data_IF_369019179487
#
_entry.id   IF_369019179487
#
_cell.length_a   1.000
_cell.length_b   1.000
_cell.length_c   1.000
_cell.angle_alpha   90.00
_cell.angle_beta   90.00
_cell.angle_gamma   90.00
#
_symmetry.space_group_name_H-M   'P 1'
#
loop_
_entity.id
_entity.type
_entity.pdbx_description
1 polymer ?
#
# COMPACT_ATOMS: atom_id res chain seq x y z
N UNK A 1 1.87 -10.72 11.48
CA UNK A 1 2.24 -10.95 10.26
C UNK A 1 1.77 -12.34 9.69
N UNK A 2 1.77 -13.83 10.71
CA UNK A 2 1.28 -15.19 10.55
C UNK A 2 -0.29 -14.83 10.49
N UNK A 3 -0.72 -14.25 11.25
CA UNK A 3 -2.35 -14.12 11.07
C UNK A 3 -2.39 -13.13 9.58
N UNK A 4 -2.05 -12.78 8.88
CA UNK A 4 -2.26 -11.82 7.49
C UNK A 4 -2.32 -12.93 6.57
N UNK A 5 -1.22 -14.37 6.70
CA UNK A 5 -0.53 -15.10 6.12
C UNK A 5 -1.80 -15.94 5.99
N UNK A 6 -2.09 -16.47 7.14
CA UNK A 6 -2.96 -17.46 7.29
C UNK A 6 -4.60 -16.79 7.06
N UNK A 7 -5.00 -15.82 7.30
CA UNK A 7 -6.49 -14.90 6.64
C UNK A 7 -6.73 -15.02 5.33
N UNK A 8 -5.13 -14.52 4.53
CA UNK A 8 -5.23 -15.05 2.72
C UNK A 8 -5.34 -16.35 2.32
N UNK A 9 -4.95 -17.07 2.91
CA UNK A 9 -4.62 -18.87 2.88
C UNK A 9 -6.29 -19.11 3.02
N UNK A 10 -6.93 -18.66 4.18
CA UNK A 10 -8.67 -18.96 4.38
C UNK A 10 -9.18 -18.20 3.28
N UNK A 11 -8.83 -17.04 3.25
CA UNK A 11 -10.18 -16.32 1.93
C UNK A 11 -9.97 -17.13 0.72
N UNK A 12 -9.02 -17.92 0.22
CA UNK A 12 -8.45 -18.08 -0.96
C UNK A 12 -9.76 -19.54 -1.18
N UNK A 13 -10.27 -20.03 -2.31
CA UNK A 13 -11.22 -20.70 -2.56
C UNK A 13 -10.53 -22.56 -1.90
N UNK A 14 -11.06 -22.77 -0.96
CA UNK A 14 -10.33 -24.33 -0.05
C UNK A 14 -11.18 -25.85 -0.82
N UNK A 15 -11.27 -26.14 -1.89
CA UNK A 15 -12.34 -27.17 -2.44
C UNK A 15 -11.90 -28.20 -2.35
N UNK A 16 -12.77 -28.84 -1.40
CA UNK A 16 -12.21 -30.56 -0.92
C UNK A 16 -10.72 -30.53 -0.32
N UNK A 17 -9.83 -29.82 0.36
CA UNK A 17 -8.86 -29.56 0.93
C UNK A 17 -9.02 -28.76 2.57
N UNK A 18 -9.10 -30.15 3.68
CA UNK A 18 -9.18 -30.04 4.90
C UNK A 18 -7.57 -29.27 5.17
N UNK A 19 -7.47 -28.09 5.25
CA UNK A 19 -5.78 -27.50 5.85
C UNK A 19 -6.45 -26.95 7.24
N UNK A 20 -4.68 -26.96 7.59
CA UNK A 20 -4.71 -26.08 9.30
C UNK A 20 -4.66 -25.11 9.01
N UNK A 21 -4.77 -23.96 8.18
CA UNK A 21 -4.93 -22.74 8.12
C UNK A 21 -5.71 -22.03 9.03
N UNK A 22 -6.92 -22.73 8.80
CA UNK A 22 -8.12 -21.88 9.98
C UNK A 22 -7.61 -22.41 11.49
N UNK A 23 -7.23 -23.09 11.66
CA UNK A 23 -7.36 -23.45 13.25
C UNK A 23 -5.37 -22.47 13.97
N UNK A 24 -5.18 -22.56 12.54
CA UNK A 24 -3.95 -21.97 13.11
C UNK A 24 -4.20 -20.11 13.32
N UNK A 25 -4.97 -20.00 12.16
CA UNK A 25 -5.83 -18.68 12.37
C UNK A 25 -6.47 -18.32 13.36
N UNK A 26 -7.19 -19.32 14.13
CA UNK A 26 -7.91 -18.94 15.29
C UNK A 26 -6.78 -18.91 16.41
N UNK A 27 -5.88 -19.47 16.22
CA UNK A 27 -4.65 -19.35 17.30
C UNK A 27 -4.10 -18.05 17.65
N UNK A 28 -3.61 -17.27 15.71
CA UNK A 28 -3.13 -15.81 15.40
C UNK A 28 -4.03 -14.87 15.98
N UNK A 29 -5.69 -15.18 15.79
CA UNK A 29 -6.65 -13.99 15.53
C UNK A 29 -7.42 -14.63 15.94
N UNK A 30 -7.28 -14.88 17.60
CA UNK A 30 -8.61 -15.02 17.93
C UNK A 30 -9.95 -14.59 18.26
N UNK A 31 -9.49 -13.06 18.52
CA UNK A 31 -11.20 -12.02 18.15
C UNK A 31 -11.28 -11.34 16.97
N UNK A 32 -10.66 -12.33 15.87
CA UNK A 32 -11.19 -12.45 14.30
C UNK A 32 -11.09 -11.09 13.61
N UNK A 33 -9.64 -9.81 14.38
CA UNK A 33 -10.03 -8.69 14.06
C UNK A 33 -9.20 -8.55 12.73
N UNK A 34 -7.92 -9.27 12.66
CA UNK A 34 -6.94 -9.43 11.48
C UNK A 34 -8.05 -10.39 9.96
N UNK A 35 -8.29 -10.76 10.50
CA UNK A 35 -9.15 -12.00 9.43
C UNK A 35 -10.52 -10.87 9.05
N UNK A 36 -10.94 -10.19 9.45
CA UNK A 36 -12.70 -9.30 9.05
C UNK A 36 -11.77 -8.13 8.48
N UNK A 37 -10.62 -7.55 8.99
CA UNK A 37 -10.29 -6.62 8.18
C UNK A 37 -9.60 -6.88 7.21
N UNK A 38 -9.07 -8.07 6.69
CA UNK A 38 -8.37 -8.59 5.46
C UNK A 38 -9.91 -9.10 4.38
N UNK A 39 -10.56 -10.10 4.90
CA UNK A 39 -11.97 -10.16 4.19
C UNK A 39 -12.41 -8.22 3.70
N UNK A 40 -12.92 -7.72 5.11
CA UNK A 40 -12.91 -6.28 4.21
C UNK A 40 -12.16 -5.51 3.21
N UNK A 41 -10.94 -5.71 2.99
CA UNK A 41 -10.26 -4.90 2.12
C UNK A 41 -10.03 -5.73 0.83
N UNK A 42 -10.13 -7.43 0.85
CA UNK A 42 -10.09 -7.89 -0.49
C UNK A 42 -11.74 -8.08 -0.73
N UNK A 43 -12.64 -7.79 -0.09
CA UNK A 43 -14.15 -7.59 -0.51
C UNK A 43 -14.41 -8.94 -1.48
N UNK A 44 -15.38 -8.59 -2.50
CA UNK A 44 -15.96 -9.61 -3.01
C UNK A 44 -14.87 -10.48 -4.14
N UNK A 45 -15.08 -12.06 -3.75
CA UNK A 45 -13.85 -13.04 -4.05
C UNK A 45 -14.16 -13.51 -5.50
N UNK A 46 -13.31 -13.17 -6.01
CA UNK A 46 -13.07 -13.34 -8.16
C UNK A 46 -12.37 -13.99 -8.51
N UNK A 47 -12.38 -14.92 -9.30
CA UNK A 47 -10.66 -15.75 -10.22
C UNK A 47 -10.01 -14.94 -10.20
N UNK A 48 -9.50 -13.67 -10.76
CA UNK A 48 -8.54 -12.61 -11.00
C UNK A 48 -7.68 -12.61 -9.42
N UNK A 49 -8.81 -12.10 -8.80
CA UNK A 49 -8.70 -11.83 -7.19
C UNK A 49 -7.85 -13.07 -6.79
N UNK A 50 -8.56 -14.12 -6.33
CA UNK A 50 -7.79 -15.38 -6.16
C UNK A 50 -6.09 -15.94 -6.57
N UNK A 51 -5.96 -15.60 -7.78
CA UNK A 51 -4.42 -15.32 -8.46
C UNK A 51 -4.10 -14.24 -8.25
N UNK A 52 -4.38 -13.00 -7.89
CA UNK A 52 -3.29 -12.21 -6.95
C UNK A 52 -3.44 -12.61 -5.30
N UNK A 53 -4.13 -12.66 -4.80
CA UNK A 53 -3.78 -13.00 -3.33
C UNK A 53 -3.20 -14.50 -3.52
N UNK A 54 -3.01 -15.22 -4.51
CA UNK A 54 -2.20 -16.49 -4.15
C UNK A 54 -0.87 -16.14 -4.44
N UNK A 55 -0.69 -14.99 -5.30
CA UNK A 55 0.99 -14.62 -5.86
C UNK A 55 1.25 -13.53 -4.70
N UNK A 56 0.47 -13.05 -3.54
CA UNK A 56 1.14 -12.25 -2.84
C UNK A 56 0.89 -13.11 -1.47
N UNK A 57 0.06 -14.47 -1.74
CA UNK A 57 0.52 -15.44 -0.33
C UNK A 57 2.11 -15.87 -0.27
N UNK A 58 2.76 -15.78 -1.34
CA UNK A 58 3.96 -16.48 -1.64
C UNK A 58 4.97 -15.25 -1.48
N UNK A 59 4.68 -14.00 -1.59
CA UNK A 59 5.20 -12.67 -1.06
C UNK A 59 5.41 -13.05 0.63
N UNK A 60 4.31 -13.32 1.27
CA UNK A 60 4.16 -13.33 2.28
C UNK A 60 4.58 -14.56 3.34
N UNK A 61 5.09 -15.36 2.06
CA UNK A 61 5.52 -17.14 3.07
C UNK A 61 7.09 -16.48 2.78
N UNK A 62 7.89 -15.92 1.85
CA UNK A 62 9.27 -15.29 1.85
C UNK A 62 9.56 -14.98 2.99
N UNK A 63 8.79 -13.33 3.42
CA UNK A 63 9.16 -12.91 4.51
C UNK A 63 8.99 -13.12 5.65
N UNK A 64 7.89 -14.47 5.64
CA UNK A 64 7.74 -15.09 7.09
C UNK A 64 8.55 -16.07 7.35
N UNK A 65 9.21 -16.94 6.52
CA UNK A 65 10.32 -17.81 6.72
C UNK A 65 11.68 -17.18 6.63
N UNK A 66 11.85 -16.20 5.61
CA UNK A 66 13.34 -15.82 5.79
C UNK A 66 13.48 -16.62 4.32
N UNK A 67 14.87 -16.36 3.98
CA UNK A 67 15.68 -16.68 2.84
C UNK A 67 15.69 -17.64 2.81
N UNK A 68 15.50 -18.69 1.92
CA UNK A 68 16.03 -19.73 1.50
C UNK A 68 17.13 -19.68 0.14
N UNK A 69 17.93 -20.35 0.26
CA UNK A 69 19.04 -20.76 -0.96
C UNK A 69 18.06 -20.70 -2.26
N UNK A 70 18.69 -20.15 -3.41
CA UNK A 70 17.79 -19.77 -4.77
C UNK A 70 17.80 -21.22 -5.11
N UNK A 71 19.52 -22.17 -5.29
CA UNK A 71 18.63 -23.64 -5.70
C UNK A 71 18.09 -24.36 -4.95
N UNK A 72 17.33 -24.13 -3.62
CA UNK A 72 16.42 -24.70 -2.92
C UNK A 72 15.50 -25.33 -3.48
N UNK A 73 15.27 -26.39 -2.91
CA UNK A 73 13.69 -27.28 -3.88
C UNK A 73 12.78 -26.18 -3.27
N UNK A 74 12.61 -25.17 -2.62
CA UNK A 74 11.44 -24.84 -1.77
C UNK A 74 11.70 -23.68 -3.21
N UNK A 75 12.13 -22.54 -2.79
CA UNK A 75 12.78 -21.20 -4.13
C UNK A 75 12.05 -22.13 -5.51
N UNK A 76 13.10 -22.82 -5.78
CA UNK A 76 12.52 -23.60 -6.99
C UNK A 76 10.93 -23.90 -7.63
N UNK A 77 10.43 -24.41 -6.81
CA UNK A 77 8.94 -24.63 -6.28
C UNK A 77 7.90 -23.33 -6.29
N UNK A 78 8.57 -22.41 -5.61
CA UNK A 78 7.88 -21.38 -5.24
C UNK A 78 8.14 -20.01 -6.69
N UNK A 79 9.30 -20.43 -7.04
CA UNK A 79 9.35 -20.12 -8.57
C UNK A 79 8.31 -20.40 -9.78
N UNK A 80 8.58 -21.37 -9.93
CA UNK A 80 7.79 -22.17 -10.33
C UNK A 80 6.29 -22.14 -10.63
N UNK A 81 5.88 -22.04 -9.29
CA UNK A 81 4.12 -21.77 -8.88
C UNK A 81 3.99 -20.00 -9.20
N UNK A 82 4.92 -19.49 -8.81
CA UNK A 82 5.05 -17.79 -9.10
C UNK A 82 4.80 -17.59 -10.47
N UNK A 83 5.17 -18.47 -11.15
CA UNK A 83 5.76 -18.23 -12.91
C UNK A 83 4.01 -18.58 -13.87
N UNK A 84 3.54 -19.67 -12.90
CA UNK A 84 2.72 -20.21 -13.34
C UNK A 84 1.47 -19.56 -13.57
N UNK A 85 1.22 -18.88 -12.00
CA UNK A 85 0.45 -18.08 -11.35
C UNK A 85 -0.13 -16.56 -12.21
N UNK A 86 1.44 -16.43 -12.99
CA UNK A 86 1.04 -14.61 -13.90
C UNK A 86 0.75 -15.23 -15.13
N UNK A 87 1.45 -16.30 -15.71
CA UNK A 87 1.11 -17.15 -17.23
C UNK A 87 -1.14 -17.02 -16.62
N UNK A 88 -1.50 -17.39 -15.59
CA UNK A 88 -2.89 -17.26 -15.76
C UNK A 88 -3.15 -15.81 -15.10
N UNK A 89 -3.20 -15.27 -14.05
CA UNK A 89 -3.49 -13.63 -14.58
C UNK A 89 -3.36 -13.11 -15.35
N UNK A 90 -2.29 -13.14 -16.67
CA UNK A 90 -2.14 -12.72 -17.79
C UNK A 90 -3.38 -13.10 -18.96
N UNK A 91 -4.08 -14.07 -18.60
CA UNK A 91 -5.61 -14.64 -19.37
C UNK A 91 -6.66 -13.99 -18.88
N UNK A 92 -6.80 -13.36 -17.91
CA UNK A 92 -7.83 -12.14 -17.27
C UNK A 92 -7.63 -10.73 -17.95
N UNK A 93 -8.63 -9.82 -17.47
CA UNK A 93 -8.01 -8.37 -17.74
C UNK A 93 -7.69 -8.13 -16.31
N UNK A 94 -6.19 -8.04 -16.28
CA UNK A 94 -5.30 -7.80 -15.13
C UNK A 94 -5.05 -6.07 -15.38
N UNK A 95 -4.38 -5.86 -13.89
CA UNK A 95 -3.95 -4.52 -13.54
C UNK A 95 -2.56 -4.80 -14.03
N UNK A 96 -1.60 -4.67 -14.56
CA UNK A 96 -0.26 -4.66 -14.61
C UNK A 96 0.39 -4.23 -13.01
N UNK A 97 0.04 -2.85 -12.42
CA UNK A 97 0.57 -2.52 -10.83
C UNK A 97 -0.36 -2.99 -9.89
N UNK A 98 -1.20 -3.55 -10.20
CA UNK A 98 -1.25 -4.50 -9.22
C UNK A 98 -0.48 -6.18 -9.17
N UNK A 99 -0.26 -6.54 -10.65
CA UNK A 99 0.53 -7.50 -10.72
C UNK A 99 2.09 -7.51 -10.16
N UNK A 100 2.34 -6.42 -10.82
CA UNK A 100 3.73 -5.66 -10.03
C UNK A 100 4.23 -5.73 -8.64
N UNK A 101 2.97 -4.98 -8.16
CA UNK A 101 2.48 -4.72 -6.90
C UNK A 101 2.57 -6.53 -5.87
N UNK A 102 1.92 -6.98 -6.13
CA UNK A 102 1.75 -8.67 -5.65
C UNK A 102 3.23 -9.72 -5.59
N UNK A 103 4.01 -9.29 -6.74
CA UNK A 103 5.10 -9.89 -7.16
C UNK A 103 6.41 -9.51 -6.84
N UNK A 104 7.17 -9.75 -5.42
CA UNK A 104 8.71 -9.03 -5.24
C UNK A 104 9.43 -9.24 -6.12
N UNK A 105 9.20 -7.98 -6.53
CA UNK A 105 10.60 -7.63 -7.41
C UNK A 105 11.86 -6.96 -5.98
N UNK A 106 12.93 -7.71 -5.89
CA UNK A 106 13.69 -6.89 -5.24
C UNK A 106 14.65 -5.58 -5.81
N UNK A 107 14.53 -4.52 -5.21
CA UNK A 107 15.21 -3.78 -5.34
C UNK A 107 16.56 -3.82 -6.15
N UNK A 108 17.18 -3.53 -6.89
CA UNK A 108 18.35 -3.25 -7.35
C UNK A 108 19.29 -2.43 -6.78
N UNK A 109 19.81 -2.45 -5.72
CA UNK A 109 20.78 -1.11 -5.11
C UNK A 109 21.31 -0.89 -6.08
N UNK A 110 22.25 0.40 -5.66
CA UNK A 110 23.09 1.61 -6.23
C UNK A 110 24.06 0.16 -6.40
N UNK A 111 24.81 0.02 -5.80
CA UNK A 111 25.34 -1.13 -5.92
C UNK A 111 25.38 -2.46 -6.53
N UNK A 112 24.09 -2.68 -7.44
CA UNK A 112 24.06 -3.87 -8.30
C UNK A 112 23.82 -4.73 -7.55
N UNK A 113 23.59 -4.80 -6.36
CA UNK A 113 22.72 -6.09 -5.12
C UNK A 113 21.27 -5.65 -5.00
N UNK A 114 20.78 -7.19 -5.10
CA UNK A 114 19.56 -7.49 -4.89
C UNK A 114 19.26 -6.94 -3.29
N UNK A 115 18.48 -5.91 -3.12
CA UNK A 115 18.17 -5.13 -1.59
C UNK A 115 16.85 -6.18 -1.56
N UNK A 116 16.16 -7.44 -0.58
CA UNK A 116 15.66 -7.24 -0.10
C UNK A 116 15.04 -6.47 1.10
N UNK A 117 13.26 -5.58 0.73
CA UNK A 117 13.43 -4.82 1.79
C UNK A 117 13.49 -5.00 3.51
N UNK A 118 14.36 -4.63 4.37
CA UNK A 118 14.26 -4.56 5.65
C UNK A 118 13.50 -3.72 6.00
N UNK A 119 12.03 -3.55 5.82
CA UNK A 119 10.53 -2.98 6.31
C UNK A 119 10.57 -2.98 7.76
N UNK A 120 10.48 -2.34 8.14
CA UNK A 120 9.99 -2.27 10.22
C UNK A 120 8.61 -2.79 10.02
N UNK A 121 8.47 -3.54 10.71
CA UNK A 121 6.79 -3.98 10.81
C UNK A 121 5.63 -3.13 10.84
N UNK A 122 5.97 -1.98 11.17
CA UNK A 122 4.52 -1.35 10.85
C UNK A 122 4.30 -0.69 9.42
N UNK A 123 5.89 -0.17 9.00
CA UNK A 123 5.88 -0.11 7.49
C UNK A 123 5.60 -1.09 6.54
N UNK A 124 5.65 -2.94 6.95
CA UNK A 124 5.25 -3.62 6.08
C UNK A 124 4.18 -3.98 6.42
N UNK A 125 3.24 -3.96 7.37
CA UNK A 125 1.61 -4.22 7.43
C UNK A 125 0.99 -2.78 6.43
N UNK A 126 1.47 -1.55 6.63
CA UNK A 126 0.57 -0.59 5.73
C UNK A 126 1.07 -0.57 4.37
N UNK A 127 1.83 -1.20 4.17
CA UNK A 127 2.36 -1.98 2.55
C UNK A 127 1.00 -2.96 2.28
N UNK A 128 1.59 -3.98 3.10
CA UNK A 128 0.01 -5.27 2.77
C UNK A 128 -1.34 -4.85 2.79
N UNK A 129 -1.88 -3.72 3.57
CA UNK A 129 -2.94 -3.24 3.45
C UNK A 129 -3.53 -2.48 2.01
N UNK A 130 -2.10 -1.37 2.00
CA UNK A 130 -1.90 -0.74 0.89
C UNK A 130 -2.55 -2.10 -0.82
N UNK A 131 -1.61 -3.26 -0.71
CA UNK A 131 -1.62 -4.03 -2.17
C UNK A 131 -3.10 -4.86 -1.77
N UNK A 132 -3.56 -5.01 -0.72
CA UNK A 132 -4.65 -6.29 -0.08
C UNK A 132 -6.02 -5.20 -0.65
N UNK A 133 -5.76 -3.86 -0.36
CA UNK A 133 -7.06 -2.68 -0.93
C UNK A 133 -7.34 -2.84 -2.27
N UNK A 134 -6.05 -2.06 -2.85
CA UNK A 134 -5.75 -2.60 -4.44
C UNK A 134 -6.51 -3.89 -4.84
N UNK A 135 -6.30 -4.81 -4.07
CA UNK A 135 -6.59 -6.48 -4.87
C UNK A 135 -8.13 -6.33 -4.86
N UNK A 136 -8.88 -5.43 -4.00
CA UNK A 136 -9.86 -5.49 -3.04
C UNK A 136 -10.91 -4.65 -4.24
N UNK A 137 -10.71 -3.63 -4.62
CA UNK A 137 -11.70 -2.36 -5.38
C UNK A 137 -11.51 -2.54 -6.78
N UNK A 138 -10.80 -3.67 -7.16
CA UNK A 138 -10.01 -3.46 -8.29
C UNK A 138 -9.33 -1.80 -9.04
N UNK A 139 -9.14 -1.48 -7.88
CA UNK A 139 -8.83 0.01 -7.71
C UNK A 139 -7.39 0.28 -7.12
N UNK A 140 -6.27 -0.29 -8.24
CA UNK A 140 -4.63 0.22 -7.29
C UNK A 140 -4.88 1.78 -7.09
N UNK A 141 -4.84 2.45 -6.10
CA UNK A 141 -5.13 3.88 -6.05
C UNK A 141 -4.12 4.33 -6.98
N UNK A 142 -4.76 5.03 -7.33
CA UNK A 142 -4.20 5.96 -8.91
C UNK A 142 -3.84 4.83 -10.48
N UNK A 143 -4.64 4.47 -11.16
CA UNK A 143 -4.38 5.82 -12.89
C UNK A 143 -2.89 6.80 -11.97
N UNK A 144 -1.49 5.21 -12.13
CA UNK A 144 -0.44 6.64 -12.42
C UNK A 144 -0.37 7.23 -13.45
N UNK A 145 -0.73 8.58 -13.21
CA UNK A 145 -0.62 9.88 -14.13
C UNK A 145 1.44 9.90 -14.11
N UNK A 146 1.53 10.19 -15.18
CA UNK A 146 3.12 9.06 -15.57
C UNK A 146 4.08 10.09 -14.73
N UNK A 147 4.91 8.80 -14.18
CA UNK A 147 5.90 8.84 -13.92
C UNK A 147 7.37 10.71 -13.97
N UNK A 148 6.54 11.57 -13.55
CA UNK A 148 7.36 12.82 -13.38
C UNK A 148 6.37 14.23 -13.38
N UNK A 149 5.27 13.77 -13.83
CA UNK A 149 3.78 14.93 -13.28
C UNK A 149 3.61 14.93 -11.75
N UNK A 150 3.51 14.17 -11.23
CA UNK A 150 2.95 14.08 -9.85
C UNK A 150 4.16 14.68 -8.96
N UNK A 151 5.55 14.27 -9.18
CA UNK A 151 6.35 15.47 -8.44
C UNK A 151 6.28 17.18 -8.36
N UNK A 152 6.17 17.45 -9.62
CA UNK A 152 6.17 18.68 -10.04
C UNK A 152 4.15 18.98 -9.72
N UNK A 153 3.40 18.16 -9.87
CA UNK A 153 1.73 18.52 -9.54
C UNK A 153 1.66 18.63 -7.84
N UNK A 154 2.46 17.80 -7.17
CA UNK A 154 2.38 17.82 -5.71
C UNK A 154 3.36 19.29 -5.16
N UNK A 155 4.53 19.62 -6.10
CA UNK A 155 4.79 20.59 -5.52
C UNK A 155 4.42 21.82 -5.51
N UNK A 156 3.85 21.93 -7.04
CA UNK A 156 2.83 23.11 -7.12
C UNK A 156 1.47 23.14 -6.41
N UNK A 157 1.25 21.56 -5.95
CA UNK A 157 0.29 22.01 -4.92
C UNK A 157 0.66 22.49 -3.40
N UNK A 158 1.46 21.80 -2.71
CA UNK A 158 2.02 22.24 -1.64
C UNK A 158 2.48 23.76 -1.40
N UNK A 159 3.18 24.14 -2.60
CA UNK A 159 3.44 25.56 -2.76
C UNK A 159 1.90 26.41 -2.27
N UNK A 160 1.18 26.16 -3.29
CA UNK A 160 -0.37 26.69 -3.21
C UNK A 160 -0.43 26.81 -1.55
N UNK A 161 -0.74 25.71 -1.62
CA UNK A 161 -1.14 25.35 0.46
C UNK A 161 -0.26 26.18 1.22
N UNK A 162 1.00 26.36 0.87
CA UNK A 162 1.86 27.23 1.55
C UNK A 162 1.73 28.40 1.62
N UNK A 163 1.47 28.87 1.13
CA UNK A 163 1.40 30.24 0.06
C UNK A 163 0.07 30.78 1.13
N UNK A 164 -1.01 30.07 0.53
CA UNK A 164 -2.36 30.36 1.12
C UNK A 164 -1.92 30.31 2.34
N UNK A 165 -1.15 29.51 4.01
CA UNK A 165 -1.32 29.29 4.87
C UNK A 165 -0.59 31.15 5.34
N UNK A 166 0.53 31.02 4.53
CA UNK A 166 1.58 32.26 5.05
C UNK A 166 0.16 33.48 4.85
N UNK A 167 -0.44 33.76 3.59
CA UNK A 167 -1.36 35.06 3.42
C UNK A 167 -2.22 34.92 4.53
N UNK A 168 -2.66 34.02 5.04
CA UNK A 168 -3.76 34.07 5.90
C UNK A 168 -2.93 34.27 7.37
N UNK A 169 -1.94 33.94 7.62
CA UNK A 169 -1.08 34.16 9.14
C UNK A 169 -0.75 35.66 8.72
N UNK A 170 -0.46 36.29 7.86
CA UNK A 170 -0.33 37.53 7.69
C UNK A 170 -1.48 38.38 7.65
N UNK A 171 -2.66 37.93 7.38
CA UNK A 171 -3.73 38.78 7.22
C UNK A 171 -3.79 39.21 5.51
N UNK A 172 -2.78 38.52 4.39
CA UNK A 172 -3.13 39.26 3.43
C UNK A 172 -4.64 39.17 3.23
N UNK A 173 -4.64 40.20 1.73
CA UNK A 173 -6.41 40.44 1.32
C UNK A 173 -6.03 39.39 -0.27
N UNK A 174 -6.49 38.49 -0.23
CA UNK A 174 -5.96 37.60 -1.89
C UNK A 174 -7.68 37.38 -2.58
N UNK A 175 -7.12 37.29 -3.57
CA UNK A 175 -8.81 37.18 -4.74
C UNK A 175 -9.26 35.31 -5.21
N UNK A 176 -7.70 35.11 -4.99
CA UNK A 176 -8.27 33.84 -5.78
C UNK A 176 -9.44 32.61 -4.86
N UNK A 177 -10.10 32.12 -5.61
CA UNK A 177 -11.10 31.20 -4.93
C UNK A 177 -10.67 30.16 -3.90
N UNK A 178 -9.87 29.33 -4.47
CA UNK A 178 -9.04 28.65 -3.36
C UNK A 178 -8.67 28.92 -2.15
N UNK A 179 -7.94 30.62 -2.49
CA UNK A 179 -7.03 30.86 -0.85
C UNK A 179 -8.78 30.99 0.04
N UNK A 180 -9.36 31.55 -0.75
CA UNK A 180 -10.69 32.08 0.07
C UNK A 180 -11.23 31.04 0.86
N UNK A 181 -11.81 29.88 0.12
CA UNK A 181 -12.02 28.65 0.59
C UNK A 181 -11.73 27.70 1.84
N UNK A 182 -10.14 28.11 1.79
CA UNK A 182 -9.14 27.85 2.58
C UNK A 182 -8.63 28.70 3.56
N UNK A 183 -9.21 30.19 3.92
CA UNK A 183 -9.35 31.08 5.09
C UNK A 183 -10.57 31.34 5.55
N UNK A 184 -11.85 31.14 4.66
CA UNK A 184 -12.49 30.90 5.80
C UNK A 184 -12.92 29.50 6.28
N UNK A 185 -12.54 28.17 5.84
CA UNK A 185 -12.43 27.04 6.86
C UNK A 185 -11.35 27.25 7.66
N UNK A 186 -10.33 28.23 7.82
CA UNK A 186 -9.38 28.27 8.69
C UNK A 186 -10.05 29.17 9.94
N UNK A 187 -11.45 29.92 9.25
CA UNK A 187 -12.01 30.76 9.96
C UNK A 187 -11.16 32.26 10.90
N UNK A 188 -11.86 32.78 11.85
CA UNK A 188 -11.20 33.63 12.67
C UNK A 188 -9.53 33.01 13.07
N UNK A 189 -8.66 33.93 13.11
CA UNK A 189 -7.35 33.83 13.81
C UNK A 189 -7.18 33.81 15.29
N UNK A 190 -7.04 32.88 15.99
CA UNK A 190 -6.93 32.25 17.12
C UNK A 190 -5.24 31.85 17.44
N UNK A 191 -4.50 32.60 18.81
CA UNK A 191 -2.94 32.07 19.40
C UNK A 191 -2.93 30.70 18.98
N UNK A 192 -3.22 29.75 19.01
CA UNK A 192 -3.33 28.65 18.48
C UNK A 192 -3.39 28.00 17.51
N UNK A 193 -4.12 28.68 16.15
CA UNK A 193 -4.52 28.40 15.25
C UNK A 193 -3.35 28.74 14.41
N UNK A 194 -2.56 30.07 15.01
CA UNK A 194 -1.83 31.15 14.07
C UNK A 194 -0.45 29.83 14.82
N UNK A 195 -0.29 29.49 16.11
CA UNK A 195 0.78 28.15 16.05
C UNK A 195 0.84 27.25 15.28
N UNK A 196 -0.49 26.60 15.21
CA UNK A 196 -0.70 25.73 14.14
C UNK A 196 -0.46 25.86 12.77
N UNK A 197 -0.86 27.09 12.09
CA UNK A 197 -0.87 27.10 11.14
C UNK A 197 0.49 27.58 10.20
N UNK A 198 1.62 28.33 11.35
CA UNK A 198 3.09 28.26 11.58
C UNK A 198 3.66 27.22 11.37
N UNK A 199 3.56 26.18 12.19
CA UNK A 199 3.87 24.44 12.33
C UNK A 199 3.63 23.98 10.94
N UNK A 200 2.53 24.42 9.90
CA UNK A 200 2.03 23.48 9.63
C UNK A 200 2.47 23.96 8.20
N UNK A 201 2.69 25.11 7.86
CA UNK A 201 3.39 26.35 6.66
C UNK A 201 4.87 25.81 6.75
N UNK A 202 5.83 25.91 7.97
CA UNK A 202 6.80 25.80 8.10
C UNK A 202 7.06 23.83 7.62
N UNK A 203 6.40 22.77 8.05
CA UNK A 203 6.27 21.63 7.42
C UNK A 203 6.27 21.35 6.19
N UNK A 204 4.84 21.92 5.81
CA UNK A 204 4.61 22.15 3.91
C UNK A 204 6.21 22.95 3.10
N UNK A 205 6.99 23.80 3.59
CA UNK A 205 8.26 24.22 2.99
C UNK A 205 9.35 22.92 3.43
N UNK A 206 9.47 22.36 4.28
CA UNK A 206 10.31 21.45 4.09
C UNK A 206 10.20 20.15 3.57
N UNK A 207 8.83 20.26 2.78
CA UNK A 207 8.63 18.95 2.03
C UNK A 207 9.21 19.39 0.99
N UNK A 208 9.28 20.33 0.55
CA UNK A 208 9.62 21.08 -1.17
C UNK A 208 10.93 21.30 -1.29
N UNK A 209 11.81 20.69 -0.08
CA UNK A 209 13.30 21.05 0.25
C UNK A 209 14.11 19.49 -0.38
#
# INVERSE_FOLDING_TARGET
AWAYYFSLKKWLPTQGRYTGFPALLDFCDPNKTIRSHIADLLGKQTQLKELYVELFSYFLEFHLMGRHPDDSPKMLASKAATESLIKEVKKHDYDEMILAAVQINPEESSDGKLSWYEVCHHKFFRRCDITLSSIGENEWRGTFREKGSDKEVLHELLLRYSLTLDAWISKQDIKDEFTKNIHESLGKQTSKKLFQANLLSAFLKGQME
#
